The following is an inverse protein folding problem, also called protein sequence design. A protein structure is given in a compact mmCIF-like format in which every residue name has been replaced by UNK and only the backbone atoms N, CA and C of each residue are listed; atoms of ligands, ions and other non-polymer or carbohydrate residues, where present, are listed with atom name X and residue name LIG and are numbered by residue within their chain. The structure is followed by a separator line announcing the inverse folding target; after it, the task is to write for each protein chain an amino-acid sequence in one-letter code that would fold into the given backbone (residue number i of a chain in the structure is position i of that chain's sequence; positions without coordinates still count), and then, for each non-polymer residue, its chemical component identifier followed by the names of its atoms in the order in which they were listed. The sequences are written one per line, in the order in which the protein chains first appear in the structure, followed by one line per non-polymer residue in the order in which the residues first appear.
data_IF_499557718109
#
_entry.id   IF_499557718109
#
_cell.length_a   1.000
_cell.length_b   1.000
_cell.length_c   1.000
_cell.angle_alpha   90.00
_cell.angle_beta   90.00
_cell.angle_gamma   90.00
#
_symmetry.space_group_name_H-M   'P 1'
#
loop_
_entity.id
_entity.type
_entity.pdbx_description
1 polymer ?
#
# COMPACT_ATOMS: atom_id res chain seq x y z
N UNK A 1 7.84 5.52 -13.81
CA UNK A 1 8.13 4.99 -12.75
C UNK A 1 8.02 3.48 -12.31
N UNK A 2 6.85 3.28 -12.01
CA UNK A 2 6.06 1.80 -11.33
C UNK A 2 5.98 1.07 -12.46
N UNK A 3 5.65 0.89 -13.60
CA UNK A 3 5.43 0.76 -14.73
C UNK A 3 6.69 0.25 -15.35
N UNK A 4 8.32 0.44 -14.72
CA UNK A 4 9.28 0.19 -15.33
C UNK A 4 9.28 -0.75 -14.72
N UNK A 5 9.11 -0.96 -13.33
CA UNK A 5 9.30 -1.96 -12.67
C UNK A 5 8.40 -3.05 -12.52
N UNK A 6 6.97 -3.25 -12.91
CA UNK A 6 6.01 -4.01 -12.60
C UNK A 6 4.91 -3.59 -13.62
N UNK A 7 5.31 -3.89 -14.56
CA UNK A 7 4.20 -3.29 -15.93
C UNK A 7 3.10 -3.93 -16.13
N UNK A 8 3.06 -5.25 -15.59
CA UNK A 8 1.71 -5.67 -14.77
C UNK A 8 0.81 -5.18 -14.05
N UNK A 9 1.54 -4.61 -13.55
CA UNK A 9 0.39 -3.49 -12.06
C UNK A 9 -0.82 -2.68 -13.08
N UNK A 10 -0.83 -2.37 -14.31
CA UNK A 10 -1.71 -1.64 -15.19
C UNK A 10 -3.11 -2.19 -15.13
N UNK A 11 -2.62 -3.72 -15.78
CA UNK A 11 -3.85 -4.66 -16.49
C UNK A 11 -4.95 -4.72 -14.83
N UNK A 12 -4.07 -5.28 -13.70
CA UNK A 12 -5.02 -5.24 -12.41
C UNK A 12 -5.33 -3.98 -11.90
N UNK A 13 -5.18 -2.61 -12.08
CA UNK A 13 -5.21 -1.91 -11.50
C UNK A 13 -6.76 -0.95 -12.54
N UNK A 14 -6.54 -1.49 -13.98
CA UNK A 14 -7.76 -1.20 -14.78
C UNK A 14 -8.71 -2.59 -14.41
N UNK A 15 -8.59 -3.82 -13.64
CA UNK A 15 -9.56 -4.47 -13.45
C UNK A 15 -10.54 -4.00 -12.48
N UNK A 16 -9.71 -3.38 -11.70
CA UNK A 16 -10.61 -2.85 -10.57
C UNK A 16 -11.16 -1.18 -10.66
N UNK A 17 -10.80 -0.30 -11.92
CA UNK A 17 -11.28 0.66 -12.25
C UNK A 17 -10.41 1.51 -11.81
N UNK A 18 -8.77 1.15 -11.00
CA UNK A 18 -8.32 1.90 -10.52
C UNK A 18 -7.87 2.33 -11.45
N UNK A 19 -6.80 3.76 -11.10
CA UNK A 19 -5.51 4.52 -12.16
C UNK A 19 -4.58 4.88 -11.10
N UNK A 20 -3.21 4.78 -11.86
CA UNK A 20 -2.03 5.07 -10.90
C UNK A 20 -1.60 6.90 -10.66
N UNK A 21 -1.36 7.24 -9.54
CA UNK A 21 -1.23 8.52 -9.27
C UNK A 21 0.05 9.16 -10.31
N UNK A 22 -0.91 10.40 -10.93
CA UNK A 22 0.29 11.21 -11.59
C UNK A 22 1.65 11.04 -11.69
N UNK A 23 1.81 11.44 -10.16
CA UNK A 23 3.32 11.25 -9.23
C UNK A 23 2.89 10.59 -8.09
N UNK A 24 4.17 10.62 -7.56
CA UNK A 24 4.86 10.18 -6.50
C UNK A 24 5.41 11.21 -5.81
N UNK A 25 4.78 11.33 -4.15
CA UNK A 25 5.04 12.58 -3.66
C UNK A 25 6.62 12.29 -3.12
N UNK A 26 6.31 11.13 -2.20
CA UNK A 26 7.45 10.94 -1.56
C UNK A 26 7.94 9.51 -1.56
N UNK A 27 9.74 8.89 -1.52
CA UNK A 27 9.85 7.49 -2.11
C UNK A 27 11.12 8.15 -1.14
N UNK A 28 11.03 6.78 0.02
CA UNK A 28 12.07 6.29 0.87
C UNK A 28 12.76 5.50 0.81
N UNK A 29 14.47 5.65 1.00
CA UNK A 29 15.04 4.79 0.63
C UNK A 29 15.97 4.09 1.68
N UNK A 30 15.46 2.56 1.94
CA UNK A 30 15.80 1.52 2.80
C UNK A 30 16.99 1.07 3.13
N UNK A 31 18.29 1.82 2.11
CA UNK A 31 19.25 0.54 2.09
C UNK A 31 19.82 0.89 3.23
N UNK A 32 20.20 1.79 3.74
CA UNK A 32 20.46 1.51 5.28
C UNK A 32 20.07 0.51 6.36
N UNK A 33 19.35 0.28 6.40
CA UNK A 33 18.53 -0.74 7.13
C UNK A 33 18.58 -2.06 6.59
N UNK A 34 18.26 -1.68 5.16
CA UNK A 34 18.60 -3.72 4.20
C UNK A 34 20.19 -4.24 5.05
N UNK A 35 21.15 -3.08 4.70
CA UNK A 35 22.29 -3.37 4.91
C UNK A 35 22.75 -3.84 6.66
N UNK A 36 22.68 -2.48 7.55
CA UNK A 36 22.97 -2.64 8.53
C UNK A 36 22.02 -3.44 9.39
N UNK A 37 20.82 -4.20 9.65
CA UNK A 37 19.89 -4.53 10.36
C UNK A 37 19.38 -6.24 9.36
N UNK A 38 20.05 -6.27 8.59
CA UNK A 38 19.70 -7.26 7.47
C UNK A 38 18.10 -7.64 7.68
N UNK A 39 17.55 -6.60 7.29
CA UNK A 39 16.35 -6.06 7.06
C UNK A 39 15.81 -6.36 5.67
N UNK A 40 14.30 -7.02 5.19
CA UNK A 40 13.63 -6.91 4.11
C UNK A 40 12.57 -6.62 4.05
N UNK A 41 11.63 -5.86 3.42
CA UNK A 41 10.35 -5.79 3.10
C UNK A 41 9.64 -6.80 3.13
N UNK A 42 8.72 -7.61 3.82
CA UNK A 42 7.50 -8.73 4.08
C UNK A 42 6.51 -8.44 2.91
N UNK A 43 6.25 -7.68 2.90
CA UNK A 43 5.24 -7.01 2.24
C UNK A 43 5.17 -6.10 1.74
N UNK A 44 5.70 -5.80 0.18
CA UNK A 44 6.59 -4.97 -0.89
C UNK A 44 5.29 -4.58 -1.74
N UNK A 45 5.06 -3.85 -3.05
CA UNK A 45 4.72 -3.50 -4.05
C UNK A 45 3.68 -5.03 -4.75
N UNK A 46 5.15 -6.18 -5.04
CA UNK A 46 4.69 -7.37 -5.45
C UNK A 46 3.87 -8.36 -4.81
N UNK A 47 4.05 -8.51 -3.87
CA UNK A 47 3.04 -9.06 -2.73
C UNK A 47 2.30 -8.47 -3.03
N UNK A 48 1.45 -7.55 -2.70
CA UNK A 48 0.07 -6.27 -2.79
C UNK A 48 -0.36 -7.04 -4.48
N UNK A 49 0.22 -6.74 -5.17
CA UNK A 49 -0.02 -7.18 -6.62
C UNK A 49 -0.54 -8.28 -7.11
N UNK A 50 0.53 -9.40 -6.91
CA UNK A 50 0.14 -11.09 -6.85
C UNK A 50 -1.32 -11.12 -6.24
N UNK A 51 -1.37 -10.77 -4.53
CA UNK A 51 -2.78 -10.99 -4.12
C UNK A 51 -4.00 -10.93 -4.33
N UNK A 52 -3.72 -9.28 -5.15
CA UNK A 52 -4.85 -8.17 -5.80
C UNK A 52 -5.65 -9.82 -6.79
N UNK A 53 -3.95 -9.49 -7.87
CA UNK A 53 -4.07 -10.94 -9.09
C UNK A 53 -4.97 -12.14 -8.54
N UNK A 54 -4.65 -12.37 -7.84
CA UNK A 54 -5.58 -13.87 -7.23
C UNK A 54 -6.73 -13.25 -6.59
N UNK A 55 -7.27 -12.28 -6.50
CA UNK A 55 -8.62 -11.67 -5.32
C UNK A 55 -8.49 -12.33 -4.52
N UNK A 56 -7.50 -11.99 -3.60
CA UNK A 56 -7.44 -12.40 -1.86
C UNK A 56 -6.55 -10.93 -1.57
N UNK A 57 -7.02 -10.89 -0.11
CA UNK A 57 -6.59 -9.94 0.70
C UNK A 57 -5.55 -9.30 0.66
N UNK A 58 -4.50 -8.45 0.63
CA UNK A 58 -4.02 -8.08 0.62
C UNK A 58 -2.99 -7.48 2.37
N UNK A 59 -3.80 -7.64 3.10
CA UNK A 59 -3.90 -7.12 4.20
C UNK A 59 -3.14 -8.17 5.09
N UNK A 60 -1.79 -7.85 6.14
CA UNK A 60 -1.14 -9.03 7.07
C UNK A 60 -2.43 -9.00 8.01
N UNK A 61 -1.92 -10.51 8.71
CA UNK A 61 -2.85 -10.54 9.70
C UNK A 61 -2.78 -9.95 10.99
N UNK A 62 -1.64 -9.45 11.35
CA UNK A 62 -1.52 -7.80 12.22
C UNK A 62 -2.51 -6.55 11.78
N UNK A 63 -2.45 -6.34 10.67
CA UNK A 63 -3.46 -5.28 10.30
C UNK A 63 -5.06 -5.31 10.21
N UNK A 64 -5.16 -6.77 9.81
CA UNK A 64 -6.91 -7.02 9.97
C UNK A 64 -6.98 -7.22 11.36
N UNK A 65 -6.26 -7.71 12.36
CA UNK A 65 -6.43 -7.77 13.81
C UNK A 65 -6.50 -6.65 14.28
N UNK A 66 -5.84 -5.60 14.06
CA UNK A 66 -5.76 -4.40 14.20
C UNK A 66 -7.01 -3.48 13.75
N UNK A 67 -7.39 -3.69 12.47
CA UNK A 67 -8.26 -2.66 12.10
C UNK A 67 -8.00 -1.69 11.70
N UNK A 68 -9.22 -0.85 11.48
CA UNK A 68 -8.86 1.06 11.17
C UNK A 68 -8.89 1.50 12.51
N UNK A 69 -8.05 2.57 12.85
CA UNK A 69 -8.38 3.33 13.69
C UNK A 69 -8.12 5.01 13.49
N UNK A 70 -9.28 5.43 14.36
CA UNK A 70 -9.68 7.19 14.32
C UNK A 70 -8.30 8.02 14.08
N UNK A 71 -8.50 8.91 14.01
CA UNK A 71 -6.87 10.15 13.62
C UNK A 71 -6.99 10.56 15.22
N UNK A 72 -8.03 11.34 15.40
CA UNK A 72 -8.10 12.02 16.73
C UNK A 72 -9.08 11.46 17.73
N UNK A 73 -8.79 11.15 18.91
CA UNK A 73 -9.80 10.96 19.72
C UNK A 73 -11.11 12.05 19.75
N UNK A 74 -12.40 11.20 19.61
CA UNK A 74 -13.35 12.51 19.88
C UNK A 74 -13.72 12.75 18.42
N UNK A 75 -12.83 13.04 17.23
CA UNK A 75 -12.68 13.13 16.36
C UNK A 75 -13.51 12.31 15.26
N UNK A 76 -14.81 12.29 14.65
CA UNK A 76 -15.31 11.62 13.46
C UNK A 76 -15.30 12.19 12.40
N UNK A 77 -14.88 12.00 11.21
CA UNK A 77 -14.86 12.40 9.48
C UNK A 77 -15.80 11.80 8.96
N UNK A 78 -16.45 12.86 8.10
CA UNK A 78 -18.03 12.20 7.45
C UNK A 78 -17.67 11.16 5.84
N UNK A 79 -16.07 11.27 5.94
CA UNK A 79 -15.94 10.27 4.68
C UNK A 79 -14.43 9.71 5.32
N UNK A 80 -14.37 9.12 6.57
CA UNK A 80 -13.50 8.01 6.93
C UNK A 80 -12.55 8.31 8.50
N UNK A 81 -11.56 7.38 8.64
CA UNK A 81 -11.33 7.89 10.25
C UNK A 81 -10.36 9.15 9.87
N UNK A 82 -9.90 9.80 9.03
CA UNK A 82 -9.10 10.74 9.42
C UNK A 82 -9.39 11.91 7.98
N UNK A 83 -9.07 13.24 8.38
CA UNK A 83 -9.61 14.31 7.36
C UNK A 83 -8.69 14.11 6.17
N UNK A 84 -9.78 14.16 5.09
CA UNK A 84 -9.46 14.24 3.43
C UNK A 84 -9.75 15.51 3.48
N UNK A 85 -8.76 16.48 2.38
CA UNK A 85 -9.17 16.96 1.45
C UNK A 85 -9.59 16.81 0.10
#
# INVERSE_FOLDING_TARGET
MVKRLFPDYEEEYRRRSWRMFPSIDRVYVNAKARRNLAWSPSYDFRYVLDRLKAGEDPRSTLSRFVGSKGYHPGKTFAKGPYPVR
#
